data_IF_964838959921
#
_entry.id   IF_964838959921
#
_cell.length_a   1.000
_cell.length_b   1.000
_cell.length_c   1.000
_cell.angle_alpha   90.00
_cell.angle_beta   90.00
_cell.angle_gamma   90.00
#
_symmetry.space_group_name_H-M   'P 1'
#
loop_
_entity.id
_entity.type
_entity.pdbx_description
1 polymer ?
#
# COMPACT_ATOMS: atom_id res chain seq x y z
N UNK A 1 1.53 6.54 6.01
CA UNK A 1 2.08 4.68 6.68
C UNK A 1 1.40 4.07 7.69
N UNK A 2 1.33 2.83 7.34
CA UNK A 2 0.23 1.96 8.53
C UNK A 2 1.46 1.54 8.83
N UNK A 3 1.04 1.61 10.52
CA UNK A 3 1.61 0.83 11.53
C UNK A 3 1.60 -0.48 11.76
N UNK A 4 2.21 -1.09 12.05
CA UNK A 4 2.28 -2.99 11.52
C UNK A 4 0.92 -3.30 12.30
N UNK A 5 0.22 -3.05 12.94
CA UNK A 5 -1.10 -3.81 13.78
C UNK A 5 -2.29 -3.73 12.56
N UNK A 6 -2.01 -2.62 12.28
CA UNK A 6 -3.14 -1.96 11.52
C UNK A 6 -3.11 -2.47 9.77
N UNK A 7 -1.92 -2.39 9.49
CA UNK A 7 -0.91 -2.54 8.00
C UNK A 7 -1.33 -4.44 8.30
N UNK A 8 -0.59 -5.45 8.89
CA UNK A 8 -1.49 -6.59 9.11
C UNK A 8 -2.54 -7.00 9.40
N UNK A 9 -4.04 -5.91 9.84
CA UNK A 9 -5.02 -5.81 9.69
C UNK A 9 -6.05 -5.80 8.05
N UNK A 10 -5.26 -4.66 7.94
CA UNK A 10 -6.28 -4.21 6.98
C UNK A 10 -5.45 -3.61 5.50
N UNK A 11 -4.28 -3.78 5.36
CA UNK A 11 -3.61 -2.74 4.06
C UNK A 11 -3.47 -3.42 2.98
N UNK A 12 -3.82 -5.10 2.80
CA UNK A 12 -4.23 -5.68 1.55
C UNK A 12 -5.64 -5.74 1.01
N UNK A 13 -6.16 -5.45 2.15
CA UNK A 13 -7.84 -5.87 2.02
C UNK A 13 -8.49 -4.63 1.38
N UNK A 14 -8.51 -3.46 1.92
CA UNK A 14 -8.74 -2.17 1.95
C UNK A 14 -8.06 -2.00 0.12
N UNK A 15 -7.01 -2.10 0.00
CA UNK A 15 -6.22 -1.76 -1.46
C UNK A 15 -7.07 -2.99 -2.27
N UNK A 16 -7.46 -4.08 -2.30
CA UNK A 16 -8.07 -4.55 -3.48
C UNK A 16 -9.39 -4.83 -3.07
N UNK A 17 -10.11 -4.15 -2.29
CA UNK A 17 -11.16 -3.32 -2.05
C UNK A 17 -11.62 -2.11 -3.11
N UNK A 18 -10.51 -0.98 -3.06
CA UNK A 18 -10.96 -0.31 -3.29
C UNK A 18 -10.26 -0.59 -5.12
N UNK A 19 -9.65 -1.72 -5.83
CA UNK A 19 -9.37 -1.87 -6.86
C UNK A 19 -10.61 -2.45 -7.46
N UNK A 20 -11.01 -3.23 -7.05
CA UNK A 20 -12.72 -4.07 -7.45
C UNK A 20 -13.48 -2.71 -7.35
N UNK A 21 -13.64 -1.98 -6.73
CA UNK A 21 -14.72 -1.07 -6.29
C UNK A 21 -15.03 0.19 -7.40
N UNK A 22 -13.80 0.75 -7.96
CA UNK A 22 -13.42 1.41 -8.99
C UNK A 22 -12.43 0.70 -10.53
N UNK A 23 -12.82 -0.34 -10.25
CA UNK A 23 -12.24 -0.93 -11.54
C UNK A 23 -10.79 -0.65 -11.90
N UNK A 24 -9.89 -0.47 -11.53
CA UNK A 24 -8.87 0.41 -11.69
C UNK A 24 -7.62 -0.21 -11.12
N UNK A 25 -6.16 0.08 -11.97
CA UNK A 25 -5.24 -0.58 -11.46
C UNK A 25 -5.31 -0.23 -9.70
N UNK A 26 -4.55 -0.51 -8.53
CA UNK A 26 -4.48 0.59 -7.80
C UNK A 26 -2.62 0.28 -7.58
N UNK A 27 -1.85 1.02 -7.45
CA UNK A 27 -0.61 1.57 -6.90
C UNK A 27 -0.15 1.55 -5.80
N UNK A 28 0.25 0.72 -4.53
CA UNK A 28 0.72 1.02 -3.15
C UNK A 28 1.46 1.35 -2.95
N UNK A 29 2.35 2.43 -3.43
CA UNK A 29 4.02 2.73 -2.16
C UNK A 29 3.73 2.74 -1.04
N UNK A 30 4.12 2.07 0.10
CA UNK A 30 4.51 2.00 1.25
C UNK A 30 6.20 1.92 2.07
N UNK A 31 5.94 2.53 3.51
CA UNK A 31 7.16 3.11 3.58
C UNK A 31 7.70 2.06 4.44
N UNK A 32 8.56 1.77 4.86
CA UNK A 32 8.68 0.43 5.65
C UNK A 32 9.68 0.70 6.56
N UNK A 33 9.72 -0.02 8.12
CA UNK A 33 11.07 0.45 8.79
C UNK A 33 10.69 1.26 9.79
N UNK A 34 11.69 1.09 10.66
CA UNK A 34 11.64 1.77 11.91
C UNK A 34 12.29 2.93 11.93
N UNK A 35 11.47 4.11 11.87
CA UNK A 35 11.37 5.31 11.54
C UNK A 35 12.14 6.66 12.95
N UNK A 36 13.40 7.10 13.03
CA UNK A 36 13.74 8.62 13.94
C UNK A 36 12.51 9.21 14.51
N UNK A 37 11.47 9.25 15.17
CA UNK A 37 10.98 10.36 15.41
C UNK A 37 11.65 11.22 16.96
N UNK A 38 12.41 12.29 16.42
CA UNK A 38 12.69 12.85 17.28
C UNK A 38 11.70 13.90 18.04
N UNK A 39 10.82 12.97 18.37
CA UNK A 39 10.44 13.89 20.61
C UNK A 39 11.74 14.32 20.68
N UNK A 40 11.45 16.08 21.35
CA UNK A 40 12.90 16.36 22.21
C UNK A 40 13.03 15.04 23.20
N UNK A 41 13.64 15.12 24.25
CA UNK A 41 13.88 14.07 24.94
C UNK A 41 13.09 14.90 26.53
N UNK A 42 12.71 14.83 26.99
CA UNK A 42 11.54 15.50 28.17
C UNK A 42 12.57 14.64 29.62
N UNK A 43 13.07 13.42 29.19
CA UNK A 43 13.42 12.46 30.79
C UNK A 43 14.22 11.45 30.13
N UNK A 44 15.31 11.10 31.05
CA UNK A 44 16.71 10.34 31.16
C UNK A 44 16.28 8.85 30.80
N UNK A 45 14.85 8.63 30.90
CA UNK A 45 13.81 7.31 31.33
C UNK A 45 12.88 6.92 30.16
N UNK A 46 12.92 7.57 29.11
CA UNK A 46 11.45 7.57 28.15
C UNK A 46 12.45 6.54 27.15
N UNK A 47 12.98 5.10 27.16
CA UNK A 47 13.08 4.38 26.35
C UNK A 47 12.16 4.91 24.36
N UNK A 48 12.91 5.71 23.56
CA UNK A 48 12.92 6.07 22.37
C UNK A 48 11.88 5.32 22.08
N UNK A 49 10.83 5.19 21.87
CA UNK A 49 10.14 4.27 20.92
C UNK A 49 10.22 4.74 19.66
N UNK A 50 10.80 3.83 18.32
CA UNK A 50 10.62 4.14 16.81
C UNK A 50 9.33 4.13 16.35
N UNK A 51 8.72 4.81 15.78
CA UNK A 51 7.54 4.39 15.07
C UNK A 51 7.99 3.00 14.08
N UNK A 52 7.44 2.19 13.83
CA UNK A 52 7.77 1.05 12.60
C UNK A 52 6.62 0.84 11.52
N UNK A 53 6.77 1.33 10.27
CA UNK A 53 5.85 1.33 9.08
C UNK A 53 5.81 0.10 8.94
N UNK A 54 4.61 -0.81 8.18
CA UNK A 54 4.08 -2.01 7.99
C UNK A 54 5.14 -2.15 6.33
N UNK A 55 5.46 -1.39 5.44
CA UNK A 55 6.16 -1.91 4.07
C UNK A 55 4.55 -2.48 3.47
N UNK A 56 5.32 -3.94 2.31
CA UNK A 56 4.41 -4.16 1.89
C UNK A 56 3.81 -3.68 0.61
N UNK A 57 4.37 -2.73 0.23
CA UNK A 57 4.56 -2.12 -1.13
C UNK A 57 3.59 -3.06 -2.33
N UNK A 58 2.51 -2.90 -2.92
CA UNK A 58 2.16 -3.64 -3.70
C UNK A 58 1.19 -2.90 -4.70
N UNK A 59 0.84 -3.66 -6.02
CA UNK A 59 0.19 -3.30 -7.07
C UNK A 59 -0.90 -4.58 -7.22
N UNK A 60 -2.02 -4.07 -7.20
CA UNK A 60 -3.93 -4.78 -7.08
C UNK A 60 -4.34 -4.66 -9.29
N UNK A 61 -4.74 -5.77 -9.48
CA UNK A 61 -5.20 -5.32 -10.69
C UNK A 61 -6.99 -5.14 -10.54
N UNK A 62 -7.34 -4.69 -11.78
CA UNK A 62 -8.65 -4.33 -11.42
C UNK A 62 -10.00 -5.50 -10.96
N UNK A 63 -9.62 -6.62 -10.77
CA UNK A 63 -10.03 -7.57 -10.46
C UNK A 63 -9.88 -7.67 -9.03
N UNK A 64 -9.54 -7.07 -8.42
CA UNK A 64 -8.72 -7.50 -7.23
C UNK A 64 -7.57 -8.55 -6.47
N UNK A 65 -6.81 -8.78 -8.07
CA UNK A 65 -5.82 -9.68 -7.49
C UNK A 65 -4.36 -8.85 -7.48
N UNK A 66 -3.67 -9.39 -6.41
CA UNK A 66 -2.00 -8.41 -6.17
C UNK A 66 -1.52 -9.11 -6.93
N UNK A 67 -0.83 -8.32 -8.03
CA UNK A 67 0.39 -8.86 -8.82
C UNK A 67 1.45 -8.25 -9.10
N UNK A 68 1.64 -7.34 -7.77
CA UNK A 68 3.13 -7.43 -7.40
C UNK A 68 2.87 -7.37 -5.44
N UNK A 69 3.62 -7.84 -5.12
CA UNK A 69 3.98 -7.61 -3.32
C UNK A 69 5.29 -7.29 -2.72
N UNK A 70 5.85 -6.67 -2.40
CA UNK A 70 6.81 -5.76 -1.65
C UNK A 70 6.95 -6.44 -0.26
N UNK A 71 8.54 -6.82 0.01
CA UNK A 71 8.69 -7.45 1.36
C UNK A 71 8.30 -6.03 2.26
N UNK A 72 8.49 -6.29 3.67
CA UNK A 72 7.67 -5.15 4.28
C UNK A 72 8.37 -5.86 5.81
N UNK A 73 7.60 -5.87 7.19
CA UNK A 73 7.79 -5.93 8.33
C UNK A 73 7.55 -7.36 8.83
N UNK A 74 8.03 -7.76 9.03
CA UNK A 74 8.60 -9.53 9.27
C UNK A 74 7.28 -9.89 10.07
N UNK A 75 6.47 -10.85 9.45
CA UNK A 75 5.05 -11.26 10.21
C UNK A 75 5.25 -12.04 11.65
N UNK A 76 6.07 -12.17 12.10
CA UNK A 76 6.62 -13.01 13.47
C UNK A 76 7.36 -11.73 14.16
N UNK A 77 6.96 -10.59 13.72
CA UNK A 77 7.51 -9.54 14.93
C UNK A 77 6.56 -9.11 16.11
N UNK A 78 7.45 -9.42 16.93
CA UNK A 78 6.22 -8.81 18.50
C UNK A 78 6.35 -7.55 19.04
N UNK A 79 7.30 -6.42 18.29
CA UNK A 79 7.25 -5.10 18.72
C UNK A 79 8.18 -4.42 19.74
N UNK A 80 9.15 -5.58 19.65
CA UNK A 80 10.28 -5.04 20.88
C UNK A 80 11.38 -4.52 20.29
N UNK A 81 12.58 -5.15 19.04
CA UNK A 81 13.04 -5.21 18.52
C UNK A 81 12.74 -4.13 17.28
N UNK A 82 12.66 -3.11 17.08
CA UNK A 82 12.65 -2.22 16.09
C UNK A 82 14.18 -2.16 15.00
N UNK A 83 15.07 -2.94 14.99
CA UNK A 83 16.25 -2.78 14.19
C UNK A 83 16.03 -4.06 13.74
N UNK A 84 15.06 -5.00 14.46
CA UNK A 84 15.00 -6.53 13.49
C UNK A 84 13.05 -6.93 13.34
N UNK A 85 12.86 -5.36 13.07
CA UNK A 85 11.34 -5.37 12.17
C UNK A 85 11.31 -6.00 11.09
N UNK A 86 12.52 -5.92 10.31
CA UNK A 86 12.17 -5.52 8.76
C UNK A 86 12.81 -6.62 8.46
N UNK A 87 11.84 -7.29 7.13
CA UNK A 87 12.59 -8.58 6.41
C UNK A 87 14.12 -8.16 5.59
N UNK A 88 14.42 -9.02 5.36
CA UNK A 88 16.31 -8.64 4.70
C UNK A 88 16.09 -8.52 3.14
N UNK A 89 16.73 -7.43 2.93
CA UNK A 89 16.03 -6.90 1.62
C UNK A 89 14.89 -6.06 0.95
N UNK A 90 13.88 -5.97 1.97
CA UNK A 90 13.09 -4.95 2.12
C UNK A 90 13.15 -3.09 2.23
N UNK A 91 14.06 -3.11 2.70
CA UNK A 91 14.75 -1.15 2.44
C UNK A 91 14.95 -1.26 1.27
N UNK A 92 15.15 -0.63 0.37
CA UNK A 92 15.04 0.21 -0.74
C UNK A 92 15.20 -0.51 -2.16
N UNK A 93 14.05 -1.72 -2.09
CA UNK A 93 13.61 -2.49 -2.96
C UNK A 93 12.60 -1.46 -4.04
N UNK A 94 12.81 -2.23 -4.83
CA UNK A 94 12.23 -1.74 -6.30
C UNK A 94 11.14 -2.59 -6.81
N UNK A 95 10.14 -2.27 -6.97
CA UNK A 95 9.05 -3.31 -7.98
C UNK A 95 8.83 -2.60 -9.02
N UNK A 96 8.78 -3.68 -10.07
CA UNK A 96 8.21 -2.94 -11.33
C UNK A 96 6.96 -4.00 -11.46
N UNK A 97 6.02 -3.42 -12.60
CA UNK A 97 4.85 -4.05 -12.74
C UNK A 97 4.74 -3.20 -14.41
N UNK A 98 4.24 -4.28 -15.45
CA UNK A 98 3.69 -3.85 -16.79
C UNK A 98 2.14 -3.66 -16.46
N UNK A 99 1.93 -2.98 -16.54
CA UNK A 99 0.38 -2.84 -16.88
C UNK A 99 -0.84 -3.11 -18.21
N UNK A 100 -1.35 -4.21 -17.95
CA UNK A 100 -1.93 -4.14 -19.58
C UNK A 100 -3.68 -3.47 -19.44
N UNK A 101 -3.48 -2.81 -20.17
CA UNK A 101 -4.66 -2.03 -20.53
C UNK A 101 -6.01 -2.72 -21.17
N UNK A 102 -5.33 -4.07 -22.16
CA UNK A 102 -6.61 -4.93 -22.38
C UNK A 102 -7.45 -5.24 -21.43
N UNK A 103 -6.37 -5.81 -20.18
CA UNK A 103 -7.06 -6.44 -19.07
C UNK A 103 -8.05 -5.39 -18.45
N UNK A 104 -7.64 -4.23 -18.25
CA UNK A 104 -8.55 -3.36 -17.78
C UNK A 104 -9.32 -3.19 -18.65
N UNK A 105 -9.61 -3.20 -19.66
CA UNK A 105 -10.87 -2.63 -20.80
C UNK A 105 -11.96 -3.99 -21.06
N UNK A 106 -11.31 -5.39 -20.66
CA UNK A 106 -11.97 -7.05 -20.52
C UNK A 106 -12.51 -6.45 -19.37
N UNK A 107 -12.04 -6.25 -18.48
CA UNK A 107 -12.71 -6.33 -16.96
C UNK A 107 -13.77 -5.23 -17.11
N UNK A 108 -13.26 -3.90 -17.58
CA UNK A 108 -15.31 -2.84 -17.39
C UNK A 108 -15.89 -3.25 -18.73
N UNK A 109 -15.68 -4.23 -19.29
CA UNK A 109 -16.77 -4.67 -20.41
C UNK A 109 -17.50 -5.95 -19.60
N UNK A 110 -16.58 -6.94 -19.15
CA UNK A 110 -17.18 -7.91 -18.33
C UNK A 110 -18.45 -8.00 -16.92
N UNK A 111 -17.72 -6.52 -16.05
CA UNK A 111 -18.47 -6.11 -15.31
C UNK A 111 -18.48 -4.58 -15.21
N UNK A 112 -19.57 -4.21 -15.79
CA UNK A 112 -19.62 -2.99 -15.96
C UNK A 112 -20.35 -1.93 -14.88
N UNK A 113 -19.30 -1.90 -13.38
CA UNK A 113 -20.06 -1.40 -12.01
C UNK A 113 -20.25 0.16 -12.32
N UNK A 114 -19.73 0.57 -13.48
CA UNK A 114 -19.77 2.35 -13.59
C UNK A 114 -21.49 2.51 -14.27
N UNK A 115 -22.19 2.76 -13.54
CA UNK A 115 -23.63 2.91 -14.28
C UNK A 115 -23.71 3.35 -14.92
N UNK A 116 -24.34 3.80 -15.72
CA UNK A 116 -24.80 5.02 -17.12
C UNK A 116 -25.43 5.99 -16.03
N UNK A 117 -24.09 7.19 -16.03
CA UNK A 117 -24.79 8.51 -16.14
C UNK A 117 -25.29 9.09 -17.56
N UNK A 118 -26.80 9.54 -17.65
CA UNK A 118 -26.89 9.99 -18.54
C UNK A 118 -26.18 11.15 -18.91
N UNK A 119 -25.66 11.44 -19.81
CA UNK A 119 -25.20 12.77 -20.64
C UNK A 119 -23.79 12.87 -20.54
N UNK A 120 -23.19 12.82 -21.97
CA UNK A 120 -21.92 13.15 -22.93
C UNK A 120 -20.69 12.88 -22.53
N UNK A 121 -19.92 11.65 -23.28
CA UNK A 121 -18.82 11.50 -23.30
C UNK A 121 -17.81 12.42 -22.43
N UNK A 122 -17.42 11.91 -21.96
CA UNK A 122 -15.76 12.28 -21.49
C UNK A 122 -15.34 10.72 -20.32
N UNK A 123 -15.08 9.70 -20.44
CA UNK A 123 -14.22 8.70 -19.50
C UNK A 123 -12.88 9.47 -19.55
N UNK A 124 -12.80 9.72 -18.29
CA UNK A 124 -11.51 10.03 -17.63
C UNK A 124 -11.35 8.79 -17.03
N UNK A 125 -10.12 8.19 -17.23
CA UNK A 125 -9.53 6.80 -16.42
C UNK A 125 -9.23 7.45 -15.07
N UNK A 126 -9.56 7.13 -13.96
CA UNK A 126 -9.30 7.62 -12.79
C UNK A 126 -8.04 6.21 -12.25
N UNK A 127 -7.14 6.46 -12.64
CA UNK A 127 -5.73 6.51 -12.20
C UNK A 127 -5.52 7.30 -10.50
N UNK A 128 -6.11 6.23 -9.30
CA UNK A 128 -5.50 6.08 -7.92
C UNK A 128 -4.30 5.84 -7.55
N UNK A 129 -3.32 6.67 -7.18
CA UNK A 129 -2.20 6.56 -6.69
C UNK A 129 -2.79 6.99 -5.39
N UNK A 130 -2.81 6.19 -4.06
CA UNK A 130 -2.45 6.45 -3.00
C UNK A 130 -1.00 7.07 -2.36
N UNK A 131 -1.25 8.03 -2.57
CA UNK A 131 0.20 8.99 -1.83
C UNK A 131 0.06 8.90 -0.38
N UNK A 132 0.50 8.15 0.30
CA UNK A 132 1.28 8.52 1.33
C UNK A 132 2.56 9.01 1.44
N UNK A 133 2.72 9.97 1.77
CA UNK A 133 3.91 10.89 2.07
C UNK A 133 5.03 10.66 2.66
N UNK A 134 5.82 10.81 1.41
CA UNK A 134 7.10 10.48 2.16
C UNK A 134 7.97 11.96 2.56
N UNK A 135 7.77 11.45 3.94
CA UNK A 135 8.06 12.94 4.65
C UNK A 135 9.32 11.39 5.45
N UNK A 136 10.76 11.47 5.38
CA UNK A 136 11.66 11.04 6.44
C UNK A 136 11.77 11.90 7.37
#
# INVERSE_FOLDING_TARGET
>A
AFTVPTGRAHWEVLLRARAIETQSYVVAAAQVGAHNVEASPSSESEKKKSRVSYGHSMVVDPWGRVILEMKGVRPDWDGENSEDAVEDGAVGELGVVEIDLGEWERVREKMPLVRRTSGSSSTSIPMFVLKETLEC
#
